data_IF_510015979575
#
_entry.id   IF_510015979575
#
_cell.length_a   1.000
_cell.length_b   1.000
_cell.length_c   1.000
_cell.angle_alpha   90.00
_cell.angle_beta   90.00
_cell.angle_gamma   90.00
#
_symmetry.space_group_name_H-M   'P 1'
#
loop_
_entity.id
_entity.type
_entity.pdbx_description
1 polymer ?
#
# COMPACT_ATOMS: atom_id res chain seq x y z
N UNK A 1 -13.85 50.52 -67.81
CA UNK A 1 -13.56 50.37 -66.59
C UNK A 1 -14.44 49.18 -65.44
N UNK A 2 -14.80 47.65 -66.89
CA UNK A 2 -15.15 46.83 -65.62
C UNK A 2 -14.52 45.63 -65.78
N UNK A 3 -12.70 45.93 -66.04
CA UNK A 3 -11.47 44.53 -66.06
C UNK A 3 -11.15 45.03 -64.90
N UNK A 4 -10.93 46.61 -64.14
CA UNK A 4 -10.39 47.23 -63.04
C UNK A 4 -11.25 46.31 -61.85
N UNK A 5 -12.83 46.88 -61.83
CA UNK A 5 -13.40 46.01 -60.80
C UNK A 5 -12.99 44.55 -60.39
N UNK A 6 -12.72 43.99 -61.76
CA UNK A 6 -13.32 42.53 -61.58
C UNK A 6 -11.90 41.88 -60.63
N UNK A 7 -10.89 42.54 -61.19
CA UNK A 7 -9.18 42.08 -60.52
C UNK A 7 -9.20 42.68 -59.16
N UNK A 8 -9.87 44.06 -59.02
CA UNK A 8 -10.22 44.05 -57.49
C UNK A 8 -10.98 43.23 -56.80
N UNK A 9 -12.12 42.23 -56.87
CA UNK A 9 -12.78 41.80 -56.47
C UNK A 9 -12.22 40.61 -56.04
N UNK A 10 -11.37 39.74 -57.22
CA UNK A 10 -10.82 38.59 -57.35
C UNK A 10 -9.56 38.52 -56.20
N UNK A 11 -8.70 39.97 -56.12
CA UNK A 11 -7.56 40.21 -55.10
C UNK A 11 -8.26 40.19 -53.73
N UNK A 12 -9.74 40.62 -53.38
CA UNK A 12 -10.27 40.73 -52.63
C UNK A 12 -10.75 39.79 -51.73
N UNK A 13 -11.14 38.84 -52.13
CA UNK A 13 -11.74 37.23 -52.00
C UNK A 13 -10.40 36.45 -51.74
N UNK A 14 -9.24 36.64 -52.17
CA UNK A 14 -8.10 36.03 -52.12
C UNK A 14 -7.91 36.64 -50.75
N UNK A 15 -7.32 38.08 -50.24
CA UNK A 15 -7.28 38.12 -49.31
C UNK A 15 -7.89 37.75 -47.80
N UNK A 16 -9.33 37.89 -48.41
CA UNK A 16 -10.00 37.19 -47.18
C UNK A 16 -10.15 35.69 -46.92
N UNK A 17 -10.03 35.06 -48.06
CA UNK A 17 -9.35 33.88 -47.86
C UNK A 17 -8.27 33.26 -46.70
N UNK A 18 -7.36 33.81 -47.01
CA UNK A 18 -6.12 33.86 -46.49
C UNK A 18 -5.94 34.51 -44.81
N UNK A 19 -7.09 35.47 -44.40
CA UNK A 19 -7.54 36.12 -43.35
C UNK A 19 -8.35 34.88 -42.48
N UNK A 20 -9.07 34.22 -43.16
CA UNK A 20 -10.13 33.27 -42.79
C UNK A 20 -9.20 31.57 -42.52
N UNK A 21 -8.30 31.60 -43.29
CA UNK A 21 -7.29 30.76 -43.01
C UNK A 21 -6.39 30.60 -41.66
N UNK A 22 -6.05 31.84 -41.79
CA UNK A 22 -4.81 32.46 -40.06
C UNK A 22 -5.87 32.52 -39.20
N UNK A 23 -7.07 32.63 -39.21
CA UNK A 23 -8.05 32.80 -37.84
C UNK A 23 -8.29 31.53 -37.49
N UNK A 24 -8.53 30.60 -38.85
CA UNK A 24 -8.60 29.02 -38.30
C UNK A 24 -7.81 28.39 -37.64
N UNK A 25 -6.24 28.38 -37.76
CA UNK A 25 -5.14 28.09 -37.73
C UNK A 25 -4.91 29.05 -36.39
N UNK A 26 -5.06 29.92 -36.31
CA UNK A 26 -4.77 30.85 -34.41
C UNK A 26 -5.80 30.21 -34.13
N UNK A 27 -7.19 29.77 -33.83
CA UNK A 27 -8.12 29.13 -33.09
C UNK A 27 -7.67 27.90 -32.75
N UNK A 28 -7.27 27.12 -33.74
CA UNK A 28 -6.55 25.38 -33.55
C UNK A 28 -5.26 25.51 -32.40
N UNK A 29 -4.48 26.48 -32.91
CA UNK A 29 -3.02 26.72 -32.00
C UNK A 29 -3.78 27.18 -30.56
N UNK A 30 -4.85 27.98 -30.34
CA UNK A 30 -5.31 28.72 -29.22
C UNK A 30 -5.80 27.46 -28.25
N UNK A 31 -6.68 26.71 -29.05
CA UNK A 31 -6.75 25.29 -28.08
C UNK A 31 -6.00 23.99 -27.69
N UNK A 32 -5.17 24.08 -28.82
CA UNK A 32 -4.12 23.29 -28.08
C UNK A 32 -2.75 23.48 -27.13
N UNK A 33 -3.02 25.14 -27.08
CA UNK A 33 -2.29 25.71 -26.08
C UNK A 33 -3.10 25.52 -24.77
N UNK A 34 -4.45 25.89 -24.79
CA UNK A 34 -5.18 25.58 -23.02
C UNK A 34 -5.40 24.09 -23.17
N UNK A 35 -5.04 23.12 -23.94
CA UNK A 35 -4.85 21.68 -23.78
C UNK A 35 -3.79 21.23 -23.22
N UNK A 36 -2.54 21.48 -23.70
CA UNK A 36 -1.07 21.87 -23.36
C UNK A 36 -1.34 22.74 -21.49
N UNK A 37 -1.68 23.66 -21.17
CA UNK A 37 -1.93 24.75 -20.05
C UNK A 37 -2.53 23.80 -19.46
N UNK A 38 -3.53 22.98 -19.39
CA UNK A 38 -4.24 22.20 -18.62
C UNK A 38 -3.90 20.62 -18.21
N UNK A 39 -3.10 20.49 -19.07
CA UNK A 39 -2.20 18.99 -18.80
C UNK A 39 -0.99 19.23 -17.60
N UNK A 40 -0.20 20.54 -18.16
CA UNK A 40 1.04 21.19 -17.19
C UNK A 40 0.19 21.15 -15.59
N UNK A 41 -0.95 21.78 -15.73
CA UNK A 41 -1.66 22.38 -14.52
C UNK A 41 -1.69 21.34 -13.78
N UNK A 42 -2.13 20.08 -14.56
CA UNK A 42 -2.59 18.98 -13.38
C UNK A 42 -1.56 18.02 -13.03
N UNK A 43 -0.40 17.75 -13.99
CA UNK A 43 0.88 17.05 -13.63
C UNK A 43 1.63 18.24 -12.12
N UNK A 44 1.85 19.49 -12.36
CA UNK A 44 2.65 19.94 -11.40
C UNK A 44 1.57 19.84 -9.85
N UNK A 45 0.08 20.15 -9.45
CA UNK A 45 -0.80 19.79 -8.88
C UNK A 45 -0.47 17.89 -8.46
N UNK A 46 -0.17 16.71 -9.31
CA UNK A 46 -0.03 15.39 -9.17
C UNK A 46 1.29 15.63 -8.79
N UNK A 47 1.95 16.01 -8.56
CA UNK A 47 3.56 16.16 -8.31
C UNK A 47 3.71 16.79 -6.65
N UNK A 48 2.81 18.33 -6.84
CA UNK A 48 3.00 18.69 -5.36
C UNK A 48 2.46 17.88 -4.17
N UNK A 49 1.18 17.15 -4.55
CA UNK A 49 0.31 15.95 -3.92
C UNK A 49 1.73 14.92 -3.57
N UNK A 50 2.45 14.29 -4.29
CA UNK A 50 3.14 13.68 -4.02
C UNK A 50 4.58 13.76 -3.19
N UNK A 51 5.12 15.33 -3.17
CA UNK A 51 5.62 15.32 -2.40
C UNK A 51 5.60 15.84 -1.21
N UNK A 52 4.20 16.57 -0.63
CA UNK A 52 3.38 16.23 0.11
C UNK A 52 3.34 14.92 1.14
N UNK A 53 2.94 13.98 0.55
CA UNK A 53 2.80 12.90 1.10
C UNK A 53 4.07 12.17 1.43
N UNK A 54 4.71 12.27 0.66
CA UNK A 54 6.55 12.25 1.32
C UNK A 54 6.79 12.66 2.35
N UNK A 55 6.79 14.20 2.64
CA UNK A 55 7.31 15.08 3.43
C UNK A 55 6.19 14.23 5.22
N UNK A 56 4.91 14.48 4.96
CA UNK A 56 4.45 14.19 5.95
C UNK A 56 4.92 12.36 6.55
N UNK A 57 4.96 11.30 5.48
CA UNK A 57 5.41 10.08 5.93
C UNK A 57 7.08 10.17 6.76
N UNK A 58 7.33 10.96 5.93
CA UNK A 58 8.67 11.22 6.71
C UNK A 58 9.18 12.00 8.37
N UNK A 59 7.95 12.60 8.34
CA UNK A 59 7.89 13.24 9.55
C UNK A 59 7.09 12.70 10.63
N UNK A 60 6.54 11.73 10.25
CA UNK A 60 5.65 9.97 10.98
C UNK A 60 6.64 9.59 11.55
N UNK A 61 7.75 9.27 10.32
CA UNK A 61 8.48 8.14 10.43
C UNK A 61 9.45 8.69 11.84
N UNK A 62 10.21 9.88 11.27
CA UNK A 62 10.66 10.77 12.71
C UNK A 62 10.50 10.82 13.65
N UNK A 63 9.13 11.18 13.72
CA UNK A 63 8.40 11.16 15.18
C UNK A 63 8.37 10.14 15.85
N UNK A 64 7.64 8.96 15.17
CA UNK A 64 8.04 7.32 15.53
C UNK A 64 9.65 7.00 16.14
N UNK A 65 10.08 7.44 15.55
CA UNK A 65 11.81 6.88 15.94
C UNK A 65 12.85 7.79 17.20
N UNK A 66 12.12 8.94 17.09
CA UNK A 66 12.29 9.50 18.81
C UNK A 66 11.26 9.23 19.88
N UNK A 67 10.27 8.70 19.86
CA UNK A 67 9.45 8.19 20.69
C UNK A 67 10.01 6.37 21.18
N UNK A 68 10.42 6.18 20.16
CA UNK A 68 10.90 4.66 20.19
C UNK A 68 12.08 4.59 20.68
N UNK A 69 12.42 5.07 20.22
CA UNK A 69 14.34 5.29 21.00
C UNK A 69 14.86 4.86 22.14
N UNK A 70 14.20 5.59 23.41
CA UNK A 70 14.29 5.55 24.91
C UNK A 70 13.93 3.80 24.84
N UNK A 71 12.83 3.54 24.46
CA UNK A 71 11.82 2.15 24.60
C UNK A 71 12.93 0.88 24.27
N UNK A 72 13.45 1.24 22.73
CA UNK A 72 14.44 0.40 22.16
C UNK A 72 15.63 0.21 22.63
N UNK A 73 16.15 1.54 23.47
CA UNK A 73 17.73 1.06 23.80
C UNK A 73 17.46 0.38 25.38
N UNK A 74 16.51 1.00 26.15
CA UNK A 74 16.16 0.51 27.33
C UNK A 74 15.92 -1.23 27.31
N UNK A 75 14.72 -1.33 26.42
CA UNK A 75 14.23 -3.05 26.90
C UNK A 75 13.66 -3.40 25.35
N UNK A 76 14.66 -2.98 24.45
CA UNK A 76 14.72 -4.29 23.08
C UNK A 76 13.82 -4.27 22.17
N UNK A 77 12.39 -3.24 22.94
CA UNK A 77 11.03 -2.97 22.46
C UNK A 77 10.88 -1.72 21.62
N UNK A 78 10.05 -1.39 21.09
CA UNK A 78 9.29 -0.17 20.49
C UNK A 78 8.61 0.49 21.45
N UNK A 79 8.31 1.23 21.88
CA UNK A 79 7.13 1.54 22.75
C UNK A 79 5.76 2.21 21.65
N UNK A 80 5.82 1.89 20.30
CA UNK A 80 4.73 2.56 19.42
C UNK A 80 5.16 1.78 18.22
N UNK A 81 4.69 0.83 17.25
CA UNK A 81 4.66 -0.39 16.06
C UNK A 81 4.27 -1.89 16.28
N UNK A 82 4.02 -2.29 14.87
CA UNK A 82 3.90 -3.48 14.79
C UNK A 82 5.21 -3.86 15.02
N UNK A 83 4.77 -5.47 15.06
CA UNK A 83 5.97 -6.67 14.91
C UNK A 83 6.48 -6.91 14.00
N UNK A 84 7.10 -7.19 13.40
CA UNK A 84 8.31 -7.64 11.98
C UNK A 84 7.33 -9.22 11.57
N UNK A 85 6.60 -9.29 10.70
CA UNK A 85 5.90 -10.92 9.82
C UNK A 85 7.28 -11.82 10.30
N UNK A 86 7.40 -13.10 10.76
CA UNK A 86 8.67 -14.38 10.19
C UNK A 86 8.79 -14.36 9.30
N UNK A 87 10.10 -14.72 8.74
CA UNK A 87 10.64 -15.75 7.42
C UNK A 87 9.75 -16.79 7.76
N UNK A 88 10.13 -18.00 6.84
CA UNK A 88 9.43 -19.36 6.69
C UNK A 88 10.01 -19.99 7.58
N UNK A 89 8.76 -20.40 8.55
CA UNK A 89 9.32 -21.23 9.55
C UNK A 89 9.49 -20.60 10.51
N UNK A 90 9.52 -19.04 10.58
CA UNK A 90 9.83 -17.89 11.88
C UNK A 90 8.86 -17.42 12.49
N UNK A 91 9.10 -17.37 14.02
CA UNK A 91 8.05 -16.85 14.31
C UNK A 91 7.76 -15.24 14.34
N UNK A 92 6.64 -14.90 14.51
CA UNK A 92 6.38 -13.32 13.61
C UNK A 92 7.26 -12.48 15.35
N UNK A 93 7.36 -11.07 15.40
CA UNK A 93 8.03 -10.65 16.39
C UNK A 93 6.78 -9.66 17.49
N UNK A 94 7.19 -9.23 18.30
CA UNK A 94 6.32 -8.68 19.10
C UNK A 94 5.93 -7.44 19.04
N UNK A 95 5.07 -7.01 18.92
CA UNK A 95 4.34 -5.39 18.81
C UNK A 95 4.97 -4.72 20.12
N UNK A 96 4.91 -3.05 19.96
CA UNK A 96 4.76 -2.22 20.83
C UNK A 96 4.73 -2.39 22.09
N UNK A 97 5.36 -2.30 22.96
CA UNK A 97 4.47 -1.88 24.40
C UNK A 97 3.43 -1.65 24.88
N UNK A 98 3.29 -0.20 24.32
CA UNK A 98 1.78 0.38 24.65
C UNK A 98 0.93 -0.13 23.27
N UNK A 99 1.35 0.78 21.95
CA UNK A 99 0.46 0.25 20.75
C UNK A 99 1.34 -0.69 19.59
N UNK A 100 0.03 -1.57 19.50
CA UNK A 100 1.08 -2.45 18.22
C UNK A 100 0.38 -3.48 18.44
N UNK A 101 0.31 -4.81 16.88
CA UNK A 101 -0.24 -5.50 16.51
C UNK A 101 1.25 -6.74 16.90
N UNK A 102 1.16 -7.69 17.40
CA UNK A 102 1.99 -8.60 16.77
C UNK A 102 1.93 -8.81 15.09
N UNK A 103 3.77 -9.89 14.92
CA UNK A 103 4.02 -9.99 13.51
C UNK A 103 3.36 -11.30 13.36
N UNK A 104 2.91 -11.31 12.11
CA UNK A 104 2.70 -12.94 11.36
C UNK A 104 3.71 -13.65 11.70
N UNK A 105 3.47 -15.00 11.99
CA UNK A 105 4.48 -16.22 12.22
C UNK A 105 4.52 -17.13 10.45
N UNK A 106 6.05 -17.18 9.89
CA UNK A 106 5.91 -17.21 8.96
C UNK A 106 5.44 -18.63 8.27
N UNK A 107 4.87 -19.01 7.02
CA UNK A 107 4.44 -20.18 6.90
C UNK A 107 6.03 -21.02 6.72
N UNK A 108 5.86 -22.52 7.12
CA UNK A 108 6.90 -23.94 7.02
C UNK A 108 7.13 -23.36 5.47
N UNK A 109 8.19 -24.22 5.26
CA UNK A 109 8.79 -24.24 3.64
C UNK A 109 9.62 -25.85 4.10
N UNK A 110 9.91 -26.27 2.98
CA UNK A 110 10.67 -27.46 2.64
C UNK A 110 11.76 -27.73 3.55
N UNK A 111 12.57 -26.63 4.39
CA UNK A 111 14.17 -26.85 4.97
C UNK A 111 13.64 -26.48 6.49
N UNK A 112 12.14 -26.18 6.76
CA UNK A 112 11.39 -25.79 8.02
C UNK A 112 9.99 -26.11 8.07
N UNK A 113 9.70 -27.83 8.00
CA UNK A 113 8.19 -27.46 7.91
C UNK A 113 6.94 -27.32 8.72
N UNK A 114 7.62 -26.44 9.90
CA UNK A 114 6.36 -26.28 11.05
C UNK A 114 6.41 -24.55 10.61
N UNK A 115 4.93 -23.83 10.96
CA UNK A 115 4.68 -22.73 10.59
C UNK A 115 5.10 -22.26 11.94
N UNK A 116 5.33 -20.68 12.22
CA UNK A 116 6.31 -20.55 12.85
C UNK A 116 4.75 -19.15 13.78
N UNK A 117 5.27 -19.08 14.80
CA UNK A 117 4.40 -18.84 15.72
C UNK A 117 4.09 -17.35 15.79
N UNK A 118 2.49 -16.62 15.66
CA UNK A 118 2.33 -15.29 15.52
C UNK A 118 2.94 -14.45 16.67
N UNK A 119 3.64 -13.52 16.71
CA UNK A 119 4.44 -12.48 17.90
C UNK A 119 2.63 -11.82 18.65
N UNK A 120 3.22 -11.70 19.90
CA UNK A 120 2.81 -11.05 20.67
C UNK A 120 2.49 -9.67 20.44
N UNK A 121 1.06 -8.87 20.88
CA UNK A 121 0.76 -7.26 21.23
C UNK A 121 1.63 -6.66 22.15
N UNK A 122 1.54 -5.28 22.45
CA UNK A 122 1.67 -4.93 23.28
C UNK A 122 0.56 -4.98 23.98
N UNK A 123 0.51 -3.42 25.15
CA UNK A 123 -0.78 -3.31 25.81
C UNK A 123 -2.57 -2.99 24.96
N UNK A 124 -2.18 -2.35 23.79
CA UNK A 124 -2.99 -2.07 22.95
C UNK A 124 -2.47 -2.82 21.30
N UNK A 125 -3.44 -3.90 21.28
CA UNK A 125 -3.02 -4.67 19.56
C UNK A 125 -3.96 -5.91 19.74
N UNK A 126 -3.31 -6.23 18.11
CA UNK A 126 -4.00 -7.33 18.24
C UNK A 126 -2.74 -8.60 17.93
N UNK A 127 -2.88 -10.17 18.27
CA UNK A 127 -1.44 -10.90 18.38
C UNK A 127 -1.69 -11.28 16.77
N UNK A 128 -0.49 -11.11 16.74
CA UNK A 128 -0.67 -11.63 15.05
C UNK A 128 -0.97 -13.55 14.91
N UNK A 129 -1.05 -13.89 13.72
CA UNK A 129 -1.56 -15.06 13.31
C UNK A 129 -0.24 -16.08 13.68
N UNK A 130 -0.87 -17.57 13.20
CA UNK A 130 0.76 -18.34 13.01
C UNK A 130 0.71 -18.34 11.72
N UNK A 131 1.66 -19.24 11.28
CA UNK A 131 1.94 -19.45 10.11
C UNK A 131 1.53 -21.01 9.66
N UNK A 132 1.32 -21.23 8.58
CA UNK A 132 0.91 -22.53 8.11
C UNK A 132 2.02 -23.38 8.11
N UNK A 133 1.52 -24.70 8.59
CA UNK A 133 3.21 -25.88 7.98
C UNK A 133 2.98 -26.44 6.77
N UNK A 134 4.14 -26.37 6.02
CA UNK A 134 4.24 -27.18 4.62
C UNK A 134 3.99 -28.58 5.46
N UNK A 135 3.87 -29.29 3.99
CA UNK A 135 3.49 -31.00 4.00
C UNK A 135 4.58 -31.63 5.40
N UNK A 136 3.89 -32.27 6.11
CA UNK A 136 4.51 -32.75 7.14
C UNK A 136 4.63 -31.83 8.18
N UNK A 137 4.29 -31.00 8.44
CA UNK A 137 4.89 -29.85 9.46
C UNK A 137 3.68 -29.37 9.84
N UNK A 138 3.61 -28.76 11.32
CA UNK A 138 2.77 -28.30 12.32
C UNK A 138 2.47 -26.97 12.05
N UNK A 139 0.81 -26.43 12.08
CA UNK A 139 1.26 -24.88 11.78
C UNK A 139 1.66 -24.18 12.92
N UNK A 140 1.78 -22.94 13.13
CA UNK A 140 2.08 -22.02 14.22
C UNK A 140 1.11 -21.78 14.91
N UNK A 141 1.61 -21.08 16.14
CA UNK A 141 0.06 -20.80 16.92
C UNK A 141 -0.22 -19.66 16.81
N UNK A 142 -1.20 -19.12 17.30
CA UNK A 142 -1.12 -17.50 17.04
C UNK A 142 -1.26 -16.76 18.16
N UNK A 143 -0.13 -15.33 18.15
CA UNK A 143 0.21 -14.55 19.39
C UNK A 143 -0.95 -14.18 20.44
N UNK A 144 -0.42 -13.61 21.30
CA UNK A 144 -1.15 -12.70 22.15
C UNK A 144 -1.77 -11.79 22.34
N UNK A 145 -3.17 -11.34 21.86
CA UNK A 145 -3.94 -10.17 22.09
C UNK A 145 -3.38 -9.11 23.25
N UNK A 146 -3.51 -7.86 23.14
CA UNK A 146 -3.73 -7.11 24.22
C UNK A 146 -3.88 -7.02 25.52
N UNK A 147 -3.70 -6.82 26.52
CA UNK A 147 -4.72 -6.34 27.19
C UNK A 147 -6.31 -5.65 27.18
N UNK A 148 -6.09 -4.61 26.63
CA UNK A 148 -6.91 -3.83 25.84
C UNK A 148 -7.45 -4.43 25.16
N UNK A 149 -8.18 -5.09 24.67
CA UNK A 149 -8.96 -5.89 23.46
C UNK A 149 -10.04 -4.81 23.12
N UNK A 150 -10.03 -4.28 21.57
CA UNK A 150 -10.73 -3.59 21.16
C UNK A 150 -11.70 -4.74 20.41
N UNK A 151 -12.63 -5.43 21.38
CA UNK A 151 -14.07 -6.11 21.21
C UNK A 151 -14.35 -6.00 19.87
N UNK A 152 -13.49 -6.44 18.74
CA UNK A 152 -14.20 -7.22 17.48
C UNK A 152 -15.02 -8.44 17.49
N UNK A 153 -15.71 -8.67 17.30
CA UNK A 153 -15.68 -9.87 17.00
C UNK A 153 -14.73 -11.53 16.35
N UNK A 154 -14.06 -11.73 17.16
CA UNK A 154 -13.13 -12.97 16.75
C UNK A 154 -13.59 -13.90 15.53
N UNK A 155 -12.63 -13.63 14.84
CA UNK A 155 -12.61 -14.44 13.71
C UNK A 155 -11.27 -15.16 13.61
N UNK A 156 -10.46 -15.07 14.45
CA UNK A 156 -9.43 -15.97 14.90
C UNK A 156 -9.49 -17.83 15.21
N UNK A 157 -10.53 -17.56 15.82
CA UNK A 157 -10.91 -19.44 16.42
C UNK A 157 -11.74 -20.30 15.02
N UNK A 158 -11.46 -19.67 13.90
CA UNK A 158 -11.68 -20.67 12.95
C UNK A 158 -11.00 -21.27 11.70
N UNK A 159 -9.68 -20.64 12.39
CA UNK A 159 -7.96 -21.27 11.44
C UNK A 159 -7.87 -22.54 12.61
N UNK A 160 -8.24 -23.10 13.42
CA UNK A 160 -7.64 -23.88 14.42
C UNK A 160 -8.66 -25.26 13.98
N UNK A 161 -8.37 -25.89 12.71
CA UNK A 161 -8.38 -27.12 12.79
C UNK A 161 -7.14 -27.83 13.08
N UNK A 162 -6.92 -28.72 13.77
CA UNK A 162 -6.05 -29.51 14.60
C UNK A 162 -6.43 -30.62 13.36
N UNK A 163 -5.69 -30.72 12.18
CA UNK A 163 -4.94 -31.51 11.47
C UNK A 163 -5.23 -33.00 11.94
N UNK A 164 -6.62 -33.44 11.36
CA UNK A 164 -6.88 -34.89 12.24
C UNK A 164 -6.10 -35.66 12.33
N UNK A 165 -5.74 -36.65 12.99
CA UNK A 165 -4.92 -38.02 13.15
C UNK A 165 -5.99 -38.95 12.42
N UNK A 166 -6.11 -39.14 11.17
CA UNK A 166 -6.63 -40.05 10.71
C UNK A 166 -6.03 -41.58 10.50
N UNK A 167 -5.43 -41.73 11.82
CA UNK A 167 -4.96 -43.66 11.29
C UNK A 167 -5.99 -44.30 11.44
N UNK A 168 -6.05 -44.68 10.05
CA UNK A 168 -7.36 -45.86 9.76
C UNK A 168 -6.66 -46.77 9.72
N UNK A 169 -6.21 -47.61 11.62
CA UNK A 169 -5.99 -48.75 11.36
C UNK A 169 -6.71 -49.72 10.51
N UNK A 170 -6.89 -50.46 9.25
CA UNK A 170 -7.11 -51.39 8.98
C UNK A 170 -7.07 -52.84 9.26
N UNK A 171 -7.47 -53.14 10.20
CA UNK A 171 -7.04 -54.73 10.42
C UNK A 171 -7.48 -55.36 9.52
N UNK A 172 -7.00 -55.89 8.65
CA UNK A 172 -7.35 -57.29 7.93
C UNK A 172 -7.42 -58.38 8.50
N UNK A 173 -8.83 -59.54 8.23
CA UNK A 173 -8.92 -60.60 8.14
C UNK A 173 -8.36 -61.26 6.76
#
# INVERSE_FOLDING_TARGET
MGILAAGADEVSVAISALFGSHAQGYQTLSAQLAAYHNQFVRALNAGAGSYASAEAANVQQTLLNAINAPTQTLLGRPLIGNGADGGPGQNGGPGGLLYGNGGNGGAGDTANPNGGNGGSAGLIGNGGAGGNGAAGGNGGGAGVGGAVRRVHPDRSRRAGFPAGTGAITTIGM
#
